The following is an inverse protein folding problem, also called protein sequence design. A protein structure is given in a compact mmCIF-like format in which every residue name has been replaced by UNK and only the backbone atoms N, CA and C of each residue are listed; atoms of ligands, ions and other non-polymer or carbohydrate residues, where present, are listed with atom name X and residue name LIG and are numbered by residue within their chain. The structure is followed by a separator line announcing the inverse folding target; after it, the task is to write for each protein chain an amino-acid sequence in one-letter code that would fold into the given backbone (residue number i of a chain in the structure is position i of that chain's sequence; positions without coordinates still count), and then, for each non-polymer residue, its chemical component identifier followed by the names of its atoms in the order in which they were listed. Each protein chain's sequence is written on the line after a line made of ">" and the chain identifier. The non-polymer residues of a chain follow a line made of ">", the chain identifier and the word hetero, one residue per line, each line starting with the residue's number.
data_IF_126123030227
#
_entry.id   IF_126123030227
#
_cell.length_a   1.000
_cell.length_b   1.000
_cell.length_c   1.000
_cell.angle_alpha   90.00
_cell.angle_beta   90.00
_cell.angle_gamma   90.00
#
_symmetry.space_group_name_H-M   'P 1'
#
loop_
_entity.id
_entity.type
_entity.pdbx_description
1 polymer ?
#
# COMPACT_ATOMS: atom_id res chain seq x y z
N UNK A 1 -20.58 -7.56 -8.88
CA UNK A 1 -20.68 -6.71 -7.44
C UNK A 1 -20.51 -5.77 -8.16
N UNK A 2 -20.92 -4.31 -7.46
CA UNK A 2 -19.84 -3.17 -7.48
C UNK A 2 -19.37 -2.77 -6.51
N UNK A 3 -18.23 -2.97 -6.88
CA UNK A 3 -17.20 -2.36 -5.67
C UNK A 3 -17.10 -1.65 -4.47
N UNK A 4 -17.70 -0.76 -4.95
CA UNK A 4 -18.19 0.15 -3.90
C UNK A 4 -19.12 -0.52 -2.63
N UNK A 5 -20.19 -1.70 -3.42
CA UNK A 5 -20.89 -2.79 -1.98
C UNK A 5 -19.64 -3.23 -1.41
N UNK A 6 -18.57 -4.25 -2.27
CA UNK A 6 -17.87 -5.10 -1.74
C UNK A 6 -16.96 -4.16 -0.38
N UNK A 7 -16.08 -2.69 -0.58
CA UNK A 7 -15.85 -2.46 0.08
C UNK A 7 -16.38 -2.04 1.18
N UNK A 8 -17.97 -1.36 1.03
CA UNK A 8 -19.14 -1.36 2.18
C UNK A 8 -19.33 -2.81 2.94
N UNK A 9 -19.45 -3.51 2.28
CA UNK A 9 -19.94 -4.96 3.40
C UNK A 9 -18.28 -5.46 4.57
N UNK A 10 -17.21 -5.20 3.42
CA UNK A 10 -15.54 -5.70 4.32
C UNK A 10 -15.74 -4.13 5.66
N UNK A 11 -16.32 -3.15 5.47
CA UNK A 11 -16.46 -2.08 6.34
C UNK A 11 -17.15 -2.56 7.97
N UNK A 12 -18.52 -3.05 6.84
CA UNK A 12 -19.21 -3.44 8.22
C UNK A 12 -18.77 -4.64 8.84
N UNK A 13 -18.19 -5.38 8.17
CA UNK A 13 -17.60 -6.45 8.58
C UNK A 13 -16.31 -6.67 9.82
N UNK A 14 -15.05 -5.09 9.49
CA UNK A 14 -14.25 -4.68 10.14
C UNK A 14 -14.95 -4.41 11.52
N UNK A 15 -15.62 -3.30 11.72
CA UNK A 15 -16.76 -2.62 12.37
C UNK A 15 -17.59 -3.90 13.53
N UNK A 16 -18.23 -4.27 13.18
CA UNK A 16 -18.91 -5.54 13.63
C UNK A 16 -18.29 -6.76 13.58
N UNK A 17 -17.76 -7.26 13.41
CA UNK A 17 -17.90 -8.97 13.22
C UNK A 17 -17.08 -8.99 15.01
N UNK A 18 -17.56 -10.26 15.48
CA UNK A 18 -17.40 -10.86 16.56
C UNK A 18 -15.69 -10.72 16.76
N UNK A 19 -15.31 -11.19 15.50
CA UNK A 19 -13.94 -12.24 15.58
C UNK A 19 -12.58 -11.04 15.11
N UNK A 20 -11.79 -11.29 15.93
CA UNK A 20 -10.69 -9.91 15.80
C UNK A 20 -10.00 -10.39 14.24
N UNK A 21 -9.97 -12.27 14.12
CA UNK A 21 -9.39 -13.00 12.78
C UNK A 21 -10.38 -11.70 11.60
N UNK A 22 -11.48 -12.13 11.63
CA UNK A 22 -12.24 -11.18 10.37
C UNK A 22 -11.96 -9.84 10.29
N UNK A 23 -12.09 -8.91 11.40
CA UNK A 23 -11.71 -7.92 11.20
C UNK A 23 -10.74 -7.51 11.00
N UNK A 24 -9.46 -8.31 11.63
CA UNK A 24 -8.28 -8.17 10.27
C UNK A 24 -7.83 -8.35 9.19
N UNK A 25 -8.61 -9.45 8.65
CA UNK A 25 -9.10 -9.72 7.33
C UNK A 25 -9.70 -8.90 6.19
N UNK A 26 -11.19 -8.32 7.01
CA UNK A 26 -11.71 -7.74 6.47
C UNK A 26 -10.78 -5.92 5.70
N UNK A 27 -10.18 -5.98 7.02
CA UNK A 27 -8.79 -4.78 7.02
C UNK A 27 -8.06 -4.84 5.96
N UNK A 28 -7.64 -6.06 5.80
CA UNK A 28 -6.28 -6.13 5.04
C UNK A 28 -6.99 -6.62 3.52
N UNK A 29 -8.07 -7.06 2.87
CA UNK A 29 -9.04 -6.86 2.23
C UNK A 29 -9.58 -5.09 1.61
N UNK A 30 -9.64 -4.80 2.93
CA UNK A 30 -10.21 -2.65 2.18
C UNK A 30 -8.67 -2.40 1.79
N UNK A 31 -7.48 -2.81 2.33
CA UNK A 31 -6.41 -2.27 1.50
C UNK A 31 -6.00 -2.72 0.51
N UNK A 32 -6.45 -4.11 -0.21
CA UNK A 32 -6.37 -4.14 -2.11
C UNK A 32 -6.79 -3.21 -2.90
N UNK A 33 -8.32 -2.33 -2.44
CA UNK A 33 -8.76 -1.73 -3.04
C UNK A 33 -8.43 -0.27 -2.97
N UNK A 34 -7.17 -0.17 -2.31
CA UNK A 34 -6.73 1.19 -2.59
C UNK A 34 -6.99 2.75 -2.02
N UNK A 35 -7.11 3.46 -2.41
CA UNK A 35 -7.27 4.67 -1.99
C UNK A 35 -8.78 5.09 -1.70
N UNK A 36 -9.81 4.58 -2.11
CA UNK A 36 -11.37 4.08 -1.70
C UNK A 36 -11.59 3.72 -0.43
N UNK A 37 -11.07 2.77 0.11
CA UNK A 37 -10.67 2.00 1.43
C UNK A 37 -10.52 3.23 2.31
N UNK A 38 -9.78 4.28 2.61
CA UNK A 38 -9.05 5.18 3.98
C UNK A 38 -9.88 6.11 4.56
N UNK A 39 -11.50 6.19 3.68
CA UNK A 39 -12.08 6.55 4.47
C UNK A 39 -12.54 5.95 5.14
N UNK A 40 -13.08 4.40 5.07
CA UNK A 40 -13.50 3.34 5.75
C UNK A 40 -12.90 2.79 6.65
N UNK A 41 -11.48 2.56 6.43
CA UNK A 41 -10.57 2.44 7.61
C UNK A 41 -10.65 3.40 8.80
N UNK A 42 -10.62 4.89 8.43
CA UNK A 42 -10.46 5.60 9.53
C UNK A 42 -12.19 5.39 10.33
N UNK A 43 -13.15 5.50 9.74
CA UNK A 43 -14.06 5.44 10.35
C UNK A 43 -14.56 3.77 11.07
N UNK A 44 -13.66 2.67 11.01
CA UNK A 44 -13.34 1.42 11.49
C UNK A 44 -12.61 2.30 12.91
N UNK A 45 -11.59 2.85 12.31
CA UNK A 45 -10.55 3.32 13.89
C UNK A 45 -11.43 3.90 14.65
N UNK A 46 -12.04 5.00 14.32
CA UNK A 46 -12.60 5.71 15.19
C UNK A 46 -14.34 4.53 15.91
N UNK A 47 -14.60 3.73 15.25
CA UNK A 47 -15.89 2.89 15.97
C UNK A 47 -15.33 1.65 16.78
N UNK A 48 -13.87 1.31 16.49
CA UNK A 48 -13.47 0.52 17.04
C UNK A 48 -12.39 0.42 18.65
N UNK A 49 -13.13 0.14 19.89
CA UNK A 49 -11.97 -0.13 20.85
C UNK A 49 -11.11 -1.02 21.19
N UNK A 50 -10.72 -2.06 19.80
CA UNK A 50 -9.65 -2.54 20.09
C UNK A 50 -8.36 -1.91 19.42
N UNK A 51 -7.25 -1.78 20.19
CA UNK A 51 -6.06 -1.22 19.86
C UNK A 51 -5.22 -2.32 18.51
N UNK A 52 -5.29 -3.80 18.66
CA UNK A 52 -4.98 -3.87 17.85
C UNK A 52 -5.58 -3.75 16.52
N UNK A 53 -7.08 -3.21 16.24
CA UNK A 53 -7.43 -3.68 14.76
C UNK A 53 -7.05 -1.92 14.89
N UNK A 54 -7.24 -1.12 15.29
CA UNK A 54 -6.19 0.27 15.03
C UNK A 54 -5.03 -0.03 14.54
N UNK A 55 -4.51 -0.63 15.59
CA UNK A 55 -3.05 -0.94 14.49
C UNK A 55 -3.09 -1.23 13.19
N UNK A 56 -3.89 -2.49 12.94
CA UNK A 56 -4.02 -2.99 11.52
C UNK A 56 -4.83 -1.93 10.39
N UNK A 57 -5.37 -1.25 10.98
CA UNK A 57 -6.30 0.26 9.91
C UNK A 57 -5.45 0.95 9.14
N UNK A 58 -4.49 1.75 10.67
CA UNK A 58 -3.03 2.50 10.24
C UNK A 58 -1.94 1.86 9.38
N UNK A 59 -1.79 0.26 9.43
CA UNK A 59 -1.07 -0.42 8.68
C UNK A 59 -1.36 -0.34 7.53
N UNK A 60 -2.68 -0.84 7.04
CA UNK A 60 -3.21 -0.94 6.23
C UNK A 60 -3.64 0.44 5.15
N UNK A 61 -3.78 1.95 5.63
CA UNK A 61 -3.57 2.63 5.38
C UNK A 61 -2.00 3.46 5.13
N UNK A 62 -1.42 3.38 5.70
CA UNK A 62 0.15 3.43 5.35
C UNK A 62 0.45 2.67 4.12
N UNK A 63 0.24 1.02 4.26
CA UNK A 63 0.45 -0.10 2.87
C UNK A 63 -0.21 0.82 1.71
N UNK A 64 -1.48 1.46 1.50
CA UNK A 64 -2.51 2.09 0.61
C UNK A 64 -1.51 3.04 0.00
N UNK A 65 -1.03 4.14 0.89
CA UNK A 65 -0.27 5.78 0.68
C UNK A 65 0.95 5.08 -0.35
N UNK A 66 2.28 4.15 0.56
CA UNK A 66 3.03 3.91 0.16
C UNK A 66 3.22 3.11 -1.35
N UNK A 67 2.45 2.37 -1.52
CA UNK A 67 1.70 1.86 -2.80
C UNK A 67 1.48 3.03 -4.32
N UNK A 68 0.58 3.88 -3.47
CA UNK A 68 0.88 5.03 -4.85
C UNK A 68 1.70 5.99 -4.81
N UNK A 69 2.68 6.07 -3.56
CA UNK A 69 3.84 7.05 -3.89
C UNK A 69 4.65 6.14 -4.65
N UNK A 70 4.68 4.80 -4.84
CA UNK A 70 5.65 3.60 -5.67
C UNK A 70 5.14 3.99 -6.94
N UNK A 71 4.06 4.73 -7.23
CA UNK A 71 3.05 4.31 -8.40
C UNK A 71 3.80 5.39 -9.11
N UNK A 72 4.26 6.72 -8.33
CA UNK A 72 4.28 8.18 -8.99
C UNK A 72 5.80 8.45 -9.16
N UNK A 73 6.43 7.23 -8.61
CA UNK A 73 7.89 6.88 -8.89
C UNK A 73 8.34 6.99 -10.42
N UNK A 74 8.52 7.92 -11.33
CA UNK A 74 9.13 7.73 -12.38
C UNK A 74 10.64 6.62 -11.69
N UNK A 75 10.55 5.58 -12.40
CA UNK A 75 12.20 4.77 -12.35
C UNK A 75 13.46 5.81 -12.62
N UNK A 76 13.48 6.17 -11.21
CA UNK A 76 15.17 6.33 -10.73
C UNK A 76 16.37 5.18 -11.12
N UNK A 77 15.84 4.97 -12.69
CA UNK A 77 16.96 5.08 -13.64
C UNK A 77 18.61 4.95 -12.86
N UNK A 78 19.04 3.72 -12.66
CA UNK A 78 20.62 3.45 -12.67
C UNK A 78 20.91 2.68 -13.83
N UNK A 79 20.79 4.06 -14.71
CA UNK A 79 21.46 4.10 -15.83
C UNK A 79 22.92 4.91 -15.67
N UNK A 80 24.12 4.26 -15.13
CA UNK A 80 25.21 5.02 -15.75
C UNK A 80 25.93 4.36 -16.60
N UNK A 81 25.56 3.80 -18.06
CA UNK A 81 26.42 3.79 -18.99
C UNK A 81 26.82 4.51 -18.62
N UNK A 82 28.55 4.85 -18.71
CA UNK A 82 29.97 5.57 -19.54
C UNK A 82 30.55 4.56 -19.71
N UNK A 83 31.21 3.55 -20.25
CA UNK A 83 31.86 3.10 -20.91
C UNK A 83 32.52 4.44 -22.27
N UNK A 84 33.49 4.52 -22.57
CA UNK A 84 33.96 4.23 -23.48
C UNK A 84 35.26 3.43 -23.98
N UNK A 85 35.43 2.66 -25.06
CA UNK A 85 36.34 2.17 -25.88
C UNK A 85 37.84 2.18 -25.60
N UNK A 86 38.31 1.19 -25.75
CA UNK A 86 39.84 0.86 -25.81
C UNK A 86 40.43 1.62 -26.73
N UNK A 87 41.50 2.71 -26.07
CA UNK A 87 42.41 3.16 -27.29
C UNK A 87 44.03 2.58 -26.58
N UNK A 88 44.55 1.54 -27.18
CA UNK A 88 45.23 1.04 -27.90
C UNK A 88 46.40 1.72 -29.03
N UNK A 89 47.10 2.52 -28.27
CA UNK A 89 48.10 3.34 -29.34
C UNK A 89 49.15 4.52 -28.95
N UNK A 90 50.04 3.90 -28.25
CA UNK A 90 51.65 4.90 -28.71
C UNK A 90 51.86 6.29 -28.27
N UNK A 91 53.29 6.82 -27.85
CA UNK A 91 54.13 7.29 -28.59
C UNK A 91 55.21 7.76 -27.65
N UNK A 92 56.75 7.62 -28.08
CA UNK A 92 57.90 7.36 -27.41
C UNK A 92 58.59 9.43 -27.37
N UNK A 93 59.44 9.54 -27.21
CA UNK A 93 60.64 8.51 -28.02
C UNK A 93 61.73 8.38 -26.54
#
# INVERSE_FOLDING_TARGET
>A
MSEKKEIWELEQTAKWSHSLREKKMAIKELSFHGELAIPYLDEVMNVTTYDEIKAACMEAIKAIKEKNQARNQPEQDTAIEFGPSTRLADLPP
#
